data_IF_276847657691
#
_entry.id   IF_276847657691
#
_cell.length_a   1.000
_cell.length_b   1.000
_cell.length_c   1.000
_cell.angle_alpha   90.00
_cell.angle_beta   90.00
_cell.angle_gamma   90.00
#
_symmetry.space_group_name_H-M   'P 1'
#
loop_
_entity.id
_entity.type
_entity.pdbx_description
1 polymer ?
#
# COMPACT_ATOMS: atom_id res chain seq x y z
N UNK A 1 22.34 10.70 14.31
CA UNK A 1 21.21 12.08 14.92
C UNK A 1 21.32 11.05 16.85
N UNK A 2 21.53 11.74 17.57
CA UNK A 2 21.16 10.99 19.17
C UNK A 2 20.13 11.86 20.03
N UNK A 3 18.76 11.25 20.13
CA UNK A 3 17.60 11.73 20.97
C UNK A 3 18.32 12.28 22.12
N UNK A 4 17.81 13.37 22.70
CA UNK A 4 17.90 13.76 24.32
C UNK A 4 16.08 14.15 24.94
N UNK A 5 16.17 12.99 25.96
CA UNK A 5 14.88 13.09 26.48
C UNK A 5 15.09 14.12 27.55
N UNK A 6 14.09 14.89 27.67
CA UNK A 6 14.42 15.83 29.18
C UNK A 6 12.58 15.57 29.73
N UNK A 7 13.02 15.09 31.12
CA UNK A 7 11.27 14.67 31.23
C UNK A 7 10.69 16.41 32.29
N UNK A 8 9.38 16.17 32.04
CA UNK A 8 8.95 17.60 32.11
C UNK A 8 7.30 17.17 32.58
N UNK A 9 7.26 17.57 34.01
CA UNK A 9 6.01 17.43 34.39
C UNK A 9 4.65 18.51 34.19
N UNK A 10 3.48 17.58 33.61
CA UNK A 10 2.16 18.17 33.12
C UNK A 10 1.42 17.42 34.31
N UNK A 11 0.66 18.73 34.86
CA UNK A 11 -1.20 18.20 35.79
C UNK A 11 -2.27 17.04 34.65
N UNK A 12 -1.29 17.59 33.51
CA UNK A 12 -2.84 16.67 32.17
C UNK A 12 -2.39 14.82 32.87
N UNK A 13 -0.89 14.90 32.37
CA UNK A 13 -0.36 13.44 32.89
C UNK A 13 -1.17 13.30 34.55
N UNK A 14 -1.18 13.78 35.44
CA UNK A 14 -1.50 13.51 36.23
C UNK A 14 -3.15 12.78 36.46
N UNK A 15 -3.46 13.96 36.24
CA UNK A 15 -5.55 13.71 35.63
C UNK A 15 -5.53 12.19 34.74
N UNK A 16 -5.12 12.30 33.67
CA UNK A 16 -4.61 11.08 32.92
C UNK A 16 -4.47 9.38 33.71
N UNK A 17 -3.23 9.83 34.34
CA UNK A 17 -3.30 8.66 35.53
C UNK A 17 -3.88 8.07 35.89
N UNK A 18 -4.99 8.94 36.95
CA UNK A 18 -6.01 9.10 37.82
C UNK A 18 -7.19 8.16 37.05
N UNK A 19 -7.18 8.72 35.85
CA UNK A 19 -8.21 8.08 34.90
C UNK A 19 -8.09 6.58 34.72
N UNK A 20 -6.93 6.27 34.32
CA UNK A 20 -5.99 5.12 33.99
C UNK A 20 -5.98 4.07 35.49
N UNK A 21 -6.32 4.70 36.99
CA UNK A 21 -5.75 4.22 38.11
C UNK A 21 -6.85 2.87 38.00
N UNK A 22 -7.78 3.10 37.72
CA UNK A 22 -9.55 2.13 37.66
C UNK A 22 -9.07 0.87 37.19
N UNK A 23 -8.01 0.40 36.27
CA UNK A 23 -7.20 -0.18 35.52
C UNK A 23 -5.87 -1.06 36.45
N UNK A 24 -5.88 -0.65 36.90
CA UNK A 24 -4.59 -1.22 38.18
C UNK A 24 -3.57 -0.29 39.07
N UNK A 25 -2.97 -0.54 39.79
CA UNK A 25 -2.16 0.12 40.54
C UNK A 25 -0.64 0.74 40.55
N UNK A 26 -0.48 -0.08 39.06
CA UNK A 26 0.64 0.45 38.33
C UNK A 26 1.00 0.51 37.13
N UNK A 27 1.33 1.58 36.36
CA UNK A 27 1.06 1.67 35.16
C UNK A 27 1.32 0.37 34.04
N UNK A 28 1.86 -0.72 34.65
CA UNK A 28 1.82 -2.15 34.06
C UNK A 28 0.75 -2.98 34.07
N UNK A 29 0.58 -2.63 35.52
CA UNK A 29 -0.95 -3.56 35.55
C UNK A 29 -1.89 -2.75 34.89
N UNK A 30 -1.97 -1.52 34.73
CA UNK A 30 -3.31 -0.62 34.17
C UNK A 30 -3.15 -0.94 32.32
N UNK A 31 -1.66 -0.88 31.74
CA UNK A 31 -1.97 -1.68 30.35
C UNK A 31 -1.82 -2.84 30.46
N UNK A 32 -1.84 -3.54 30.94
CA UNK A 32 -1.99 -5.21 31.05
C UNK A 32 -3.77 -5.26 30.89
N UNK A 33 -4.17 -4.93 31.55
CA UNK A 33 -5.87 -5.07 31.78
C UNK A 33 -6.48 -3.85 30.57
N UNK A 34 -5.77 -3.00 30.35
CA UNK A 34 -6.08 -2.12 28.79
C UNK A 34 -5.31 -2.80 27.67
N UNK A 35 -4.84 -3.49 27.62
CA UNK A 35 -4.72 -4.59 25.96
C UNK A 35 -5.86 -5.56 26.16
N UNK A 36 -5.67 -6.53 27.64
CA UNK A 36 -6.76 -7.38 28.03
C UNK A 36 -8.62 -7.01 27.42
N UNK A 37 -8.73 -5.25 27.42
CA UNK A 37 -9.99 -4.96 27.04
C UNK A 37 -10.08 -4.94 25.67
N UNK A 38 -8.79 -4.19 25.27
CA UNK A 38 -8.82 -4.12 23.33
C UNK A 38 -9.42 -5.01 23.10
N UNK A 39 -7.82 -6.16 23.51
CA UNK A 39 -8.40 -7.84 22.73
C UNK A 39 -9.83 -8.09 22.86
N UNK A 40 -10.25 -8.04 23.66
CA UNK A 40 -11.87 -8.79 24.12
C UNK A 40 -12.98 -7.74 23.07
N UNK A 41 -12.48 -6.56 22.77
CA UNK A 41 -13.32 -5.59 21.86
C UNK A 41 -12.65 -6.54 20.37
N UNK A 42 -11.69 -6.32 19.97
CA UNK A 42 -10.72 -6.96 18.18
C UNK A 42 -11.26 -8.55 18.32
N UNK A 43 -12.30 -8.90 19.21
CA UNK A 43 -12.63 -10.59 19.03
C UNK A 43 -13.26 -10.61 17.69
N UNK A 44 -12.76 -11.47 16.87
CA UNK A 44 -13.09 -11.81 15.43
C UNK A 44 -12.49 -11.28 14.29
N UNK A 45 -11.76 -9.88 14.61
CA UNK A 45 -10.78 -9.54 13.60
C UNK A 45 -9.35 -9.72 14.31
N UNK A 46 -9.09 -10.59 13.49
CA UNK A 46 -7.19 -11.27 13.86
C UNK A 46 -6.58 -10.32 13.30
N UNK A 47 -6.53 -9.20 12.52
CA UNK A 47 -5.66 -8.15 11.86
C UNK A 47 -5.72 -7.20 13.26
N UNK A 48 -6.84 -6.99 13.62
CA UNK A 48 -6.52 -5.88 14.63
C UNK A 48 -6.08 -6.25 16.27
N UNK A 49 -6.27 -7.95 16.43
CA UNK A 49 -6.10 -8.82 17.62
C UNK A 49 -4.02 -8.63 17.59
N UNK A 50 -3.63 -8.93 16.40
CA UNK A 50 -2.05 -9.33 16.01
C UNK A 50 -1.48 -7.66 16.00
N UNK A 51 -2.26 -6.35 15.64
CA UNK A 51 -1.48 -5.08 16.21
C UNK A 51 -1.57 -4.94 17.15
N UNK A 52 -2.38 -4.95 18.24
CA UNK A 52 -2.56 -4.69 19.37
C UNK A 52 -1.65 -5.66 20.12
N UNK A 53 -1.55 -6.96 19.88
CA UNK A 53 0.09 -8.31 20.36
C UNK A 53 1.37 -7.37 20.07
N UNK A 54 1.44 -6.58 18.33
CA UNK A 54 2.84 -6.20 18.26
C UNK A 54 3.31 -4.72 19.07
N UNK A 55 2.02 -4.01 19.19
CA UNK A 55 2.29 -2.74 20.01
C UNK A 55 2.52 -3.31 21.22
N UNK A 56 2.31 -3.86 21.92
CA UNK A 56 2.36 -4.67 23.34
C UNK A 56 3.65 -5.33 23.28
N UNK A 57 3.73 -5.79 22.18
CA UNK A 57 5.22 -6.61 21.93
C UNK A 57 6.20 -5.61 21.96
N UNK A 58 6.28 -4.58 21.31
CA UNK A 58 7.24 -3.48 20.95
C UNK A 58 7.35 -2.66 22.20
N UNK A 59 6.29 -1.88 23.00
CA UNK A 59 5.93 -1.88 24.34
C UNK A 59 6.63 -2.35 25.53
N UNK A 60 7.21 -3.81 25.43
CA UNK A 60 7.66 -4.27 26.56
C UNK A 60 6.68 -4.88 27.53
N UNK A 61 5.50 -4.56 27.26
CA UNK A 61 4.44 -5.34 28.04
C UNK A 61 4.53 -6.70 28.41
N UNK A 62 4.41 -8.03 27.53
CA UNK A 62 4.82 -8.91 27.52
C UNK A 62 6.30 -9.38 26.87
N UNK A 63 6.69 -10.85 27.20
CA UNK A 63 7.86 -10.98 26.17
C UNK A 63 7.80 -12.39 25.71
N UNK A 64 6.87 -13.04 26.29
CA UNK A 64 6.24 -14.53 26.03
C UNK A 64 4.89 -14.49 25.40
N UNK A 65 4.83 -14.48 24.30
CA UNK A 65 3.67 -14.95 23.05
C UNK A 65 2.59 -15.94 23.59
N UNK A 66 3.53 -17.12 23.81
CA UNK A 66 2.70 -18.24 24.24
C UNK A 66 1.56 -18.71 24.97
N UNK A 67 0.91 -16.72 25.91
CA UNK A 67 0.22 -16.37 26.71
C UNK A 67 -0.72 -16.35 25.87
N UNK A 68 -0.73 -15.70 24.18
CA UNK A 68 -1.68 -15.32 23.95
C UNK A 68 -2.23 -15.84 22.55
N UNK A 69 -1.44 -17.11 22.14
CA UNK A 69 -1.41 -18.50 21.17
C UNK A 69 -2.79 -18.80 21.07
N UNK A 70 -3.14 -19.15 22.32
CA UNK A 70 -4.65 -20.08 22.20
C UNK A 70 -5.63 -18.78 21.91
N UNK A 71 -5.46 -17.28 21.96
CA UNK A 71 -6.60 -16.07 21.59
C UNK A 71 -6.07 -15.72 19.96
N UNK A 72 -5.07 -15.42 19.57
CA UNK A 72 -5.01 -15.45 18.35
C UNK A 72 -5.22 -16.38 17.41
N UNK A 73 -5.19 -17.58 18.14
CA UNK A 73 -5.35 -18.98 16.95
C UNK A 73 -6.96 -18.92 16.83
N UNK A 74 -7.99 -18.43 18.24
CA UNK A 74 -9.54 -18.50 17.72
C UNK A 74 -9.77 -17.26 16.92
N UNK A 75 -9.01 -16.32 17.12
CA UNK A 75 -9.34 -14.99 15.94
C UNK A 75 -9.06 -15.79 14.33
N UNK A 76 -7.92 -15.99 14.42
CA UNK A 76 -7.63 -16.34 13.47
C UNK A 76 -8.92 -17.28 12.90
N UNK A 77 -9.09 -18.22 13.55
CA UNK A 77 -10.26 -19.37 13.15
C UNK A 77 -11.41 -18.49 12.57
N UNK A 78 -11.71 -17.40 13.43
CA UNK A 78 -13.23 -17.01 13.10
C UNK A 78 -13.15 -15.97 11.81
N UNK A 79 -12.41 -15.29 11.90
CA UNK A 79 -11.84 -14.19 10.96
C UNK A 79 -12.04 -14.44 9.62
N UNK A 80 -13.18 -14.17 8.84
CA UNK A 80 -13.48 -14.26 7.07
C UNK A 80 -13.43 -13.41 6.47
N UNK A 81 -12.03 -12.21 6.76
CA UNK A 81 -12.29 -11.31 5.88
C UNK A 81 -10.40 -11.11 5.46
N UNK A 82 -10.24 -11.34 4.58
CA UNK A 82 -9.42 -10.86 3.93
C UNK A 82 -8.17 -10.11 4.10
N UNK A 83 -8.13 -8.90 4.13
CA UNK A 83 -7.94 -7.41 4.26
C UNK A 83 -6.97 -7.31 5.92
N UNK A 84 -7.83 -8.11 6.79
CA UNK A 84 -7.68 -8.60 8.01
C UNK A 84 -6.90 -9.52 8.58
N UNK A 85 -7.10 -10.76 7.96
CA UNK A 85 -5.95 -12.08 7.34
C UNK A 85 -4.95 -11.63 6.98
N UNK A 86 -4.31 -11.04 6.23
CA UNK A 86 -3.02 -10.94 5.07
C UNK A 86 -2.66 -9.68 6.82
N UNK A 87 -3.00 -8.63 7.27
CA UNK A 87 -2.40 -7.40 8.33
C UNK A 87 -2.41 -8.64 9.36
N UNK A 88 -2.68 -9.83 10.15
CA UNK A 88 -2.64 -10.56 11.03
C UNK A 88 -1.59 -11.34 10.62
N UNK A 89 -0.87 -12.02 9.54
CA UNK A 89 -0.11 -12.29 8.81
C UNK A 89 0.93 -11.64 8.72
N UNK A 90 0.97 -10.50 8.34
CA UNK A 90 2.01 -8.99 8.49
C UNK A 90 2.13 -9.05 10.18
N UNK A 91 1.69 -8.51 10.59
CA UNK A 91 2.01 -8.17 12.04
C UNK A 91 2.64 -9.43 13.37
N UNK A 92 2.06 -10.23 12.62
CA UNK A 92 2.34 -11.24 13.73
C UNK A 92 4.08 -11.98 13.11
N UNK A 93 4.47 -11.57 11.50
CA UNK A 93 5.79 -12.19 11.27
C UNK A 93 6.95 -10.73 11.41
N UNK A 94 6.16 -9.87 12.40
CA UNK A 94 7.16 -8.90 13.37
C UNK A 94 7.45 -9.46 14.46
N UNK A 95 6.84 -10.58 14.89
CA UNK A 95 6.96 -11.22 16.38
C UNK A 95 7.82 -12.11 15.97
N UNK A 96 9.10 -12.54 16.88
CA UNK A 96 9.94 -13.20 16.47
C UNK A 96 9.44 -15.06 16.94
N UNK A 97 8.71 -14.75 17.83
CA UNK A 97 7.47 -16.19 18.35
C UNK A 97 6.43 -16.88 17.90
N UNK A 98 6.25 -16.14 16.79
CA UNK A 98 4.86 -15.96 16.04
C UNK A 98 4.52 -16.51 14.51
N UNK A 99 6.02 -17.05 14.70
CA UNK A 99 6.26 -17.36 13.04
C UNK A 99 4.81 -18.17 12.40
N UNK A 100 4.91 -19.56 13.41
CA UNK A 100 3.91 -20.14 13.04
C UNK A 100 2.39 -20.17 13.00
N UNK A 101 2.19 -18.63 13.62
CA UNK A 101 0.72 -18.25 13.42
C UNK A 101 0.40 -16.86 12.45
N UNK A 102 2.08 -16.59 12.02
CA UNK A 102 2.06 -16.01 10.91
C UNK A 102 1.79 -16.82 9.89
N UNK A 103 2.42 -17.89 9.67
CA UNK A 103 2.66 -18.30 8.24
C UNK A 103 0.72 -19.34 8.37
N UNK A 104 0.42 -19.17 9.63
CA UNK A 104 -1.29 -20.03 9.63
C UNK A 104 -2.11 -19.00 8.58
N UNK A 105 -1.90 -17.85 9.33
CA UNK A 105 -2.63 -16.95 9.11
C UNK A 105 -2.64 -16.21 7.45
N UNK A 106 -1.37 -16.16 6.79
CA UNK A 106 -1.07 -16.06 5.19
C UNK A 106 -2.05 -17.12 4.53
N UNK A 107 -1.57 -18.72 4.94
CA UNK A 107 -2.24 -19.17 4.25
C UNK A 107 -3.50 -19.21 4.14
N UNK A 108 -4.46 -19.06 5.37
CA UNK A 108 -5.75 -18.56 5.42
C UNK A 108 -6.16 -17.35 4.31
N UNK A 109 -5.23 -16.69 4.81
CA UNK A 109 -5.70 -14.97 3.56
C UNK A 109 -5.37 -15.41 2.04
N UNK A 110 -4.52 -16.66 1.76
CA UNK A 110 -4.70 -17.03 0.77
C UNK A 110 -6.06 -17.68 -0.20
N UNK A 111 -6.42 -18.75 1.42
CA UNK A 111 -7.78 -19.34 1.03
C UNK A 111 -8.50 -18.18 0.57
N UNK A 112 -8.59 -17.40 1.64
CA UNK A 112 -10.04 -16.47 1.73
C UNK A 112 -9.57 -15.29 0.25
N UNK A 113 -8.77 -15.11 -0.52
CA UNK A 113 -8.54 -14.51 -1.59
C UNK A 113 -8.82 -15.08 -2.57
N UNK A 114 -8.63 -16.57 -2.73
CA UNK A 114 -9.35 -17.56 -4.02
C UNK A 114 -10.92 -17.02 -4.22
N UNK A 115 -11.12 -17.48 -3.21
CA UNK A 115 -12.69 -17.42 -2.96
C UNK A 115 -13.45 -15.90 -2.62
N UNK A 116 -12.42 -15.06 -2.72
CA UNK A 116 -13.15 -13.70 -2.56
C UNK A 116 -14.13 -12.89 -3.75
N UNK A 117 -15.19 -12.67 -3.34
CA UNK A 117 -16.40 -11.94 -4.58
C UNK A 117 -16.24 -10.49 -4.10
N UNK A 118 -15.67 -9.59 -4.50
CA UNK A 118 -15.46 -8.04 -4.04
C UNK A 118 -14.56 -7.34 -2.91
N UNK A 119 -14.69 -6.17 -2.06
CA UNK A 119 -13.81 -5.62 -1.79
C UNK A 119 -13.21 -4.48 -2.24
N UNK A 120 -12.55 -3.63 -1.38
CA UNK A 120 -11.73 -2.07 -2.03
C UNK A 120 -10.86 -2.99 -2.96
N UNK A 121 -10.51 -2.40 -4.60
CA UNK A 121 -9.60 -3.37 -5.32
C UNK A 121 -8.03 -2.28 -4.62
N UNK A 122 -7.83 -1.46 -4.39
CA UNK A 122 -6.83 -0.85 -3.94
C UNK A 122 -5.82 -1.63 -2.38
N UNK A 123 -6.74 -1.87 -1.68
CA UNK A 123 -6.54 -2.71 -0.31
C UNK A 123 -6.40 -3.83 -0.49
N UNK A 124 -7.33 -4.83 -1.40
CA UNK A 124 -6.64 -5.97 -2.12
C UNK A 124 -5.56 -6.30 -2.50
N UNK A 125 -4.98 -5.31 -3.43
CA UNK A 125 -3.73 -5.10 -4.15
C UNK A 125 -2.67 -4.47 -2.82
N UNK A 126 -2.91 -4.10 -2.10
CA UNK A 126 -1.58 -3.68 -1.00
C UNK A 126 -1.10 -4.79 -0.01
N UNK A 127 -2.98 -5.82 0.21
CA UNK A 127 -2.36 -6.68 0.98
C UNK A 127 -1.74 -7.78 0.03
N UNK A 128 -1.68 -8.02 -0.94
CA UNK A 128 -1.28 -9.13 -1.75
C UNK A 128 0.30 -9.06 -1.93
N UNK A 129 0.68 -7.49 -2.12
CA UNK A 129 2.10 -7.25 -2.31
C UNK A 129 2.66 -7.34 -0.44
N UNK A 130 1.86 -7.50 0.74
CA UNK A 130 2.53 -7.35 1.69
C UNK A 130 2.66 -8.69 2.05
N UNK A 131 1.59 -9.92 1.34
CA UNK A 131 1.85 -11.16 1.73
C UNK A 131 3.19 -11.66 0.64
N UNK A 132 3.52 -10.78 -0.66
CA UNK A 132 4.31 -11.11 -1.14
C UNK A 132 5.57 -10.88 -0.54
N UNK A 133 5.75 -10.05 0.29
CA UNK A 133 6.99 -9.62 0.51
C UNK A 133 7.54 -10.35 2.15
N UNK A 134 6.68 -11.06 2.57
CA UNK A 134 6.52 -11.55 3.25
C UNK A 134 7.55 -13.25 3.24
N UNK A 135 7.05 -13.52 2.26
CA UNK A 135 7.28 -15.34 1.52
C UNK A 135 7.32 -14.99 -0.13
N UNK A 136 8.07 -14.63 -1.01
CA UNK A 136 7.95 -14.26 -2.03
C UNK A 136 7.44 -15.32 -3.14
N UNK A 137 8.56 -16.98 -2.69
CA UNK A 137 8.72 -17.68 -3.36
C UNK A 137 7.64 -18.67 -3.59
N UNK A 138 6.52 -18.88 -2.97
CA UNK A 138 5.78 -19.37 -2.51
C UNK A 138 4.85 -20.40 -2.99
N UNK A 139 4.98 -21.43 -3.59
CA UNK A 139 3.83 -22.22 -4.61
C UNK A 139 2.36 -21.44 -4.07
N UNK A 140 2.01 -22.05 -2.97
CA UNK A 140 0.34 -21.68 -2.68
C UNK A 140 -0.08 -19.75 -3.03
N UNK A 141 1.05 -19.58 -2.99
CA UNK A 141 0.95 -17.92 -3.48
C UNK A 141 0.42 -17.84 -5.11
N UNK A 142 1.48 -18.26 -5.50
CA UNK A 142 1.37 -18.35 -6.94
C UNK A 142 0.50 -19.05 -7.49
N UNK A 143 -0.19 -20.11 -6.83
CA UNK A 143 -1.43 -21.42 -7.11
C UNK A 143 -2.83 -20.01 -7.00
N UNK A 144 -2.45 -19.37 -5.57
CA UNK A 144 -3.32 -18.58 -5.30
C UNK A 144 -3.98 -17.11 -6.37
N UNK A 145 -2.99 -16.27 -6.99
CA UNK A 145 -2.74 -15.33 -8.07
C UNK A 145 -3.40 -15.94 -9.36
N UNK A 146 -3.05 -17.26 -9.70
CA UNK A 146 -3.52 -17.72 -10.95
C UNK A 146 -4.44 -17.89 -11.08
N UNK A 147 -5.22 -18.58 -9.69
CA UNK A 147 -6.46 -18.96 -9.42
C UNK A 147 -7.65 -17.33 -9.50
N UNK A 148 -6.98 -16.70 -9.84
CA UNK A 148 -7.62 -15.29 -9.45
C UNK A 148 -7.77 -15.02 -10.90
N UNK A 149 -6.95 -15.17 -11.50
CA UNK A 149 -6.68 -14.45 -13.34
C UNK A 149 -8.03 -15.73 -14.13
N UNK A 150 -7.99 -17.02 -13.70
CA UNK A 150 -9.28 -17.67 -13.88
C UNK A 150 -10.75 -17.27 -13.53
N UNK A 151 -11.10 -16.05 -13.40
CA UNK A 151 -12.15 -15.21 -12.44
C UNK A 151 -12.97 -14.71 -14.06
N UNK A 152 -14.15 -15.12 -14.09
CA UNK A 152 -14.89 -14.75 -15.23
C UNK A 152 -14.66 -12.90 -15.16
N UNK A 153 -15.14 -12.23 -13.69
CA UNK A 153 -14.70 -11.02 -13.54
C UNK A 153 -14.18 -10.73 -12.55
N UNK A 154 -13.24 -9.87 -13.08
CA UNK A 154 -11.98 -9.32 -12.19
C UNK A 154 -11.79 -7.72 -11.74
N UNK A 155 -11.29 -7.42 -10.42
CA UNK A 155 -11.16 -6.09 -10.47
C UNK A 155 -9.76 -5.44 -11.26
N UNK A 156 -10.18 -4.13 -11.82
CA UNK A 156 -9.02 -4.14 -12.97
C UNK A 156 -7.39 -3.39 -11.93
N UNK A 157 -7.59 -3.48 -11.03
CA UNK A 157 -6.56 -2.69 -10.18
C UNK A 157 -5.58 -4.34 -9.62
N UNK A 158 -6.80 -5.33 -9.05
CA UNK A 158 -6.20 -6.56 -8.61
C UNK A 158 -5.78 -7.47 -10.00
N UNK A 159 -6.18 -7.62 -10.91
CA UNK A 159 -5.60 -8.08 -11.88
C UNK A 159 -4.35 -7.48 -12.14
N UNK A 160 -4.25 -6.15 -12.57
CA UNK A 160 -2.64 -5.70 -12.51
C UNK A 160 -1.69 -5.66 -11.77
N UNK A 161 -2.44 -6.00 -10.07
CA UNK A 161 -1.13 -6.09 -9.46
C UNK A 161 -0.81 -7.54 -9.25
N UNK A 162 -1.98 -8.72 -9.57
CA UNK A 162 -1.23 -10.01 -9.97
C UNK A 162 -0.74 -10.34 -10.68
N UNK A 163 -0.66 -9.45 -12.27
CA UNK A 163 -0.10 -9.93 -13.25
C UNK A 163 1.39 -9.13 -12.93
N UNK A 164 1.31 -8.01 -12.02
CA UNK A 164 2.62 -7.47 -11.60
C UNK A 164 3.21 -8.48 -11.02
N UNK A 165 2.62 -9.06 -10.15
CA UNK A 165 3.24 -9.93 -9.17
C UNK A 165 3.89 -11.08 -9.52
N UNK A 166 3.20 -11.90 -10.30
CA UNK A 166 3.60 -13.07 -11.69
C UNK A 166 4.60 -12.94 -11.91
N UNK A 167 4.82 -11.62 -13.02
CA UNK A 167 5.91 -10.88 -13.75
C UNK A 167 7.19 -11.05 -12.80
N UNK A 168 7.29 -10.60 -11.63
CA UNK A 168 7.92 -10.17 -10.76
C UNK A 168 8.92 -11.96 -10.25
N UNK A 169 7.44 -12.64 -10.19
CA UNK A 169 8.21 -14.33 -10.00
C UNK A 169 8.50 -14.97 -10.84
N UNK A 170 8.80 -14.69 -12.18
CA UNK A 170 9.03 -15.14 -13.41
C UNK A 170 7.90 -16.05 -14.42
N UNK A 171 6.74 -15.61 -13.33
CA UNK A 171 5.63 -16.61 -13.75
C UNK A 171 4.69 -16.44 -15.03
N UNK A 172 4.92 -14.97 -15.76
CA UNK A 172 4.34 -14.32 -16.67
C UNK A 172 5.68 -13.77 -17.78
N UNK A 173 5.63 -13.58 -18.90
CA UNK A 173 6.01 -13.06 -19.67
C UNK A 173 5.97 -11.57 -19.93
N UNK A 174 6.88 -10.53 -20.24
CA UNK A 174 6.40 -9.15 -20.71
C UNK A 174 5.45 -9.37 -21.65
N UNK A 175 5.62 -9.89 -22.73
CA UNK A 175 4.88 -10.05 -23.63
C UNK A 175 3.16 -10.20 -23.68
N UNK A 176 2.90 -11.20 -22.39
CA UNK A 176 1.56 -11.43 -22.28
C UNK A 176 1.12 -10.29 -20.90
N UNK A 177 1.67 -9.49 -20.34
CA UNK A 177 1.54 -8.36 -19.62
C UNK A 177 1.29 -7.46 -20.68
N UNK A 178 1.81 -7.18 -21.72
CA UNK A 178 1.62 -5.84 -22.41
C UNK A 178 0.42 -6.11 -23.51
N UNK A 179 -0.12 -7.40 -23.26
CA UNK A 179 -1.28 -7.81 -24.01
C UNK A 179 -2.15 -7.34 -23.46
N UNK A 180 -2.07 -7.95 -22.40
CA UNK A 180 -3.83 -7.37 -21.41
C UNK A 180 -3.73 -5.95 -21.24
N UNK A 181 -2.58 -5.32 -21.03
CA UNK A 181 -2.41 -4.05 -20.72
C UNK A 181 -2.86 -3.17 -22.06
N UNK A 182 -2.79 -3.44 -23.67
CA UNK A 182 -3.16 -3.39 -24.79
C UNK A 182 -4.64 -3.76 -24.85
N UNK A 183 -4.83 -4.54 -23.92
CA UNK A 183 -6.29 -4.94 -24.40
C UNK A 183 -7.29 -3.87 -23.08
N UNK A 184 -6.67 -3.05 -22.13
CA UNK A 184 -7.88 -2.12 -21.45
C UNK A 184 -7.48 -1.04 -22.56
N UNK A 185 -6.36 -0.60 -23.13
CA UNK A 185 -5.91 0.72 -23.84
C UNK A 185 -7.11 0.45 -25.06
N UNK A 186 -7.26 -0.38 -25.97
CA UNK A 186 -7.65 -0.66 -27.16
C UNK A 186 -8.96 -1.45 -27.31
N UNK A 187 -9.57 -1.34 -25.88
CA UNK A 187 -11.15 -2.17 -25.73
C UNK A 187 -11.78 -1.32 -25.97
N UNK A 188 -13.05 -1.68 -25.33
CA UNK A 188 -14.19 -1.02 -25.51
C UNK A 188 -14.08 0.24 -24.43
N UNK A 189 -15.01 1.46 -24.38
CA UNK A 189 -14.73 2.45 -23.72
C UNK A 189 -14.67 2.51 -22.15
N UNK A 190 -15.50 1.79 -21.72
CA UNK A 190 -15.75 1.36 -20.30
C UNK A 190 -14.46 0.43 -19.91
N UNK A 191 -13.70 -0.34 -21.02
CA UNK A 191 -12.96 -1.10 -20.32
C UNK A 191 -11.38 0.15 -20.48
N UNK A 192 -11.38 1.13 -21.55
CA UNK A 192 -10.68 2.05 -21.57
C UNK A 192 -10.01 3.32 -19.87
N UNK A 193 -11.61 3.37 -19.59
CA UNK A 193 -11.64 3.85 -18.40
C UNK A 193 -11.15 3.17 -17.23
N UNK A 194 -10.98 1.72 -17.53
CA UNK A 194 -10.36 1.05 -16.18
C UNK A 194 -8.81 1.27 -16.13
N UNK A 195 -8.31 1.16 -17.56
CA UNK A 195 -6.32 1.26 -17.99
C UNK A 195 -6.15 1.63 -16.95
N UNK A 196 -6.07 3.07 -16.55
CA UNK A 196 -5.44 3.99 -15.59
C UNK A 196 -5.45 2.90 -13.68
N UNK A 197 -6.94 2.34 -13.75
CA UNK A 197 -6.73 1.74 -12.32
C UNK A 197 -5.91 0.49 -12.29
N UNK A 198 -6.00 -0.17 -14.08
CA UNK A 198 -5.04 -1.63 -14.07
C UNK A 198 -3.74 -1.42 -13.78
N UNK A 199 -3.17 -0.63 -14.63
CA UNK A 199 -1.62 0.22 -14.81
C UNK A 199 -1.35 0.58 -13.07
N UNK A 200 -2.31 1.14 -12.47
CA UNK A 200 -1.82 0.94 -10.79
C UNK A 200 -1.24 -0.32 -9.98
N UNK A 201 -2.20 -1.14 -10.43
CA UNK A 201 -2.01 -2.39 -9.43
C UNK A 201 -0.75 -3.11 -10.22
N UNK A 202 -0.28 -3.20 -12.09
CA UNK A 202 0.74 -3.45 -12.43
C UNK A 202 1.79 -3.53 -11.81
N UNK A 203 2.16 -1.48 -11.55
CA UNK A 203 2.74 -1.36 -11.15
C UNK A 203 3.23 -1.53 -9.89
N UNK A 204 2.54 -1.63 -9.00
CA UNK A 204 2.32 -1.81 -7.78
C UNK A 204 3.19 -3.36 -7.45
N UNK A 205 2.64 -4.08 -8.02
CA UNK A 205 3.42 -5.23 -7.88
C UNK A 205 4.55 -6.03 -8.92
N UNK A 206 4.56 -4.97 -9.77
CA UNK A 206 5.91 -5.10 -10.61
C UNK A 206 7.12 -4.16 -10.64
N UNK A 207 7.19 -3.48 -9.35
CA UNK A 207 8.10 -2.23 -9.31
C UNK A 207 9.84 -2.80 -9.26
N UNK A 208 9.87 -3.63 -9.04
CA UNK A 208 11.34 -4.40 -9.31
C UNK A 208 11.88 -4.47 -10.58
N UNK A 209 10.76 -4.77 -11.47
CA UNK A 209 11.32 -5.58 -13.05
C UNK A 209 10.97 -3.66 -13.65
N UNK A 210 10.35 -2.75 -13.43
CA UNK A 210 9.96 -1.76 -13.83
C UNK A 210 11.34 -0.78 -13.73
N UNK A 211 12.32 -0.97 -12.90
CA UNK A 211 13.40 -0.30 -12.47
C UNK A 211 14.52 -1.05 -13.87
N UNK A 212 14.74 -2.10 -14.20
CA UNK A 212 15.86 -3.10 -14.78
C UNK A 212 15.47 -4.04 -15.92
N UNK A 213 14.07 -3.66 -16.56
CA UNK A 213 13.55 -4.22 -17.87
C UNK A 213 13.63 -3.00 -18.83
N UNK A 214 14.26 -3.21 -19.63
CA UNK A 214 14.23 -1.56 -20.90
C UNK A 214 12.86 -2.56 -21.63
N UNK A 215 12.75 -3.64 -21.94
CA UNK A 215 11.83 -3.54 -23.10
C UNK A 215 9.89 -3.43 -22.09
N UNK A 216 9.64 -3.17 -21.10
CA UNK A 216 8.75 -3.74 -20.42
C UNK A 216 8.31 -1.80 -20.24
N UNK A 217 9.92 -1.34 -19.80
CA UNK A 217 9.37 0.41 -20.07
C UNK A 217 9.30 0.90 -21.31
N UNK A 218 9.66 0.44 -22.35
CA UNK A 218 9.67 0.95 -23.62
C UNK A 218 8.34 0.82 -24.27
N UNK A 219 7.48 -0.85 -23.39
CA UNK A 219 6.09 -1.57 -24.26
C UNK A 219 5.46 -0.10 -23.68
N UNK A 220 5.77 0.13 -22.04
CA UNK A 220 4.75 0.72 -20.79
C UNK A 220 4.86 2.24 -21.76
N UNK A 221 5.61 3.13 -22.35
CA UNK A 221 6.43 4.25 -23.01
C UNK A 221 5.38 4.46 -23.69
N UNK A 222 5.43 3.55 -25.07
CA UNK A 222 4.49 3.46 -26.15
C UNK A 222 2.91 3.26 -26.11
N UNK A 223 2.13 2.70 -25.40
CA UNK A 223 0.99 2.21 -24.73
C UNK A 223 0.81 4.08 -24.14
N UNK A 224 1.49 4.48 -23.28
CA UNK A 224 0.83 5.90 -22.80
C UNK A 224 0.87 7.25 -23.76
N UNK A 225 1.83 7.13 -24.93
CA UNK A 225 1.97 8.04 -25.81
C UNK A 225 1.20 7.59 -26.79
N UNK A 226 0.17 6.54 -27.07
CA UNK A 226 -0.99 6.39 -27.91
C UNK A 226 -2.06 6.45 -26.67
N UNK A 227 -1.91 7.21 -25.73
CA UNK A 227 -3.51 7.58 -25.03
C UNK A 227 -3.86 8.83 -25.28
N UNK A 228 -5.08 9.11 -25.29
CA UNK A 228 -5.48 10.55 -25.67
C UNK A 228 -5.38 11.16 -24.46
N UNK A 229 -5.54 12.43 -24.82
CA UNK A 229 -4.85 13.47 -23.56
C UNK A 229 -6.29 13.28 -22.22
N UNK A 230 -7.43 13.55 -22.32
CA UNK A 230 -8.55 13.15 -21.45
C UNK A 230 -8.16 11.74 -20.66
N UNK A 231 -7.38 10.77 -20.83
CA UNK A 231 -7.43 9.47 -20.49
C UNK A 231 -5.84 9.50 -19.76
N UNK A 232 -5.00 10.60 -20.22
CA UNK A 232 -3.81 11.00 -20.10
C UNK A 232 -3.61 11.33 -18.63
N UNK A 233 -4.79 12.23 -18.78
CA UNK A 233 -4.54 13.18 -17.22
C UNK A 233 -5.41 12.38 -16.06
N UNK A 234 -6.14 11.43 -16.40
CA UNK A 234 -6.92 10.32 -15.57
C UNK A 234 -5.55 9.74 -14.99
N UNK A 235 -4.50 8.98 -15.76
CA UNK A 235 -3.81 8.45 -15.34
C UNK A 235 -2.87 9.04 -14.83
N UNK A 236 -2.10 10.06 -14.96
CA UNK A 236 -1.14 11.19 -14.23
C UNK A 236 -1.09 11.13 -12.89
N UNK A 237 -2.07 11.15 -11.95
CA UNK A 237 -2.10 11.44 -10.74
C UNK A 237 -1.52 10.14 -10.28
N UNK A 238 -2.37 8.65 -10.91
CA UNK A 238 -1.95 7.58 -10.23
C UNK A 238 -0.38 7.21 -10.93
N UNK A 239 0.12 7.61 -11.81
CA UNK A 239 1.40 7.24 -12.51
C UNK A 239 2.35 7.97 -11.42
N UNK A 240 1.90 9.79 -10.84
CA UNK A 240 3.09 10.19 -9.52
C UNK A 240 2.83 9.86 -8.20
N UNK A 241 1.44 9.02 -7.75
CA UNK A 241 1.61 8.33 -6.56
C UNK A 241 2.42 6.84 -6.53
N UNK A 242 2.01 6.13 -7.96
CA UNK A 242 3.34 5.48 -7.75
C UNK A 242 4.72 5.24 -8.48
N UNK A 243 5.19 6.67 -8.90
CA UNK A 243 6.24 6.99 -8.73
C UNK A 243 6.90 7.64 -7.20
N UNK A 244 6.08 7.86 -6.39
CA UNK A 244 6.13 8.78 -5.06
C UNK A 244 6.99 6.89 -4.20
N UNK A 245 6.65 6.24 -4.44
CA UNK A 245 7.33 4.84 -3.92
C UNK A 245 8.88 4.63 -4.56
N UNK A 246 9.47 5.36 -5.40
CA UNK A 246 10.71 5.22 -5.98
C UNK A 246 11.55 6.11 -5.17
N UNK A 247 12.86 5.30 -4.52
CA UNK A 247 13.59 6.69 -4.63
C UNK A 247 14.31 7.44 -5.33
N UNK A 248 15.07 8.40 -4.74
CA UNK A 248 15.26 9.29 -5.89
C UNK A 248 16.13 8.56 -7.47
N UNK A 249 17.29 7.84 -6.68
CA UNK A 249 18.04 6.98 -7.44
C UNK A 249 17.49 6.21 -8.27
N UNK A 250 16.45 5.60 -7.80
CA UNK A 250 15.65 5.16 -8.74
C UNK A 250 14.52 5.38 -9.89
N UNK A 251 14.02 6.63 -10.00
CA UNK A 251 13.19 7.86 -10.42
C UNK A 251 14.23 7.63 -11.50
N UNK A 252 15.99 8.45 -11.50
CA UNK A 252 16.63 8.88 -11.80
C UNK A 252 17.61 7.60 -13.11
N UNK A 253 16.99 6.34 -12.32
CA UNK A 253 17.28 5.32 -13.33
C UNK A 253 16.12 5.04 -14.60
N UNK A 254 14.91 4.95 -13.92
CA UNK A 254 14.25 5.07 -15.10
C UNK A 254 13.90 6.04 -15.93
N UNK A 255 14.13 7.28 -15.51
CA UNK A 255 14.22 8.79 -16.66
C UNK A 255 15.57 8.33 -17.33
N UNK A 256 16.82 8.11 -17.18
CA UNK A 256 17.66 7.91 -17.92
C UNK A 256 17.34 6.44 -18.76
N UNK A 257 16.57 5.36 -18.76
CA UNK A 257 16.24 4.65 -19.72
C UNK A 257 15.79 5.36 -20.49
N UNK A 258 14.02 5.72 -19.92
CA UNK A 258 12.78 6.10 -20.77
C UNK A 258 13.78 7.65 -21.73
N UNK A 259 14.90 8.40 -20.94
CA UNK A 259 15.56 9.32 -22.12
C UNK A 259 15.99 9.13 -23.30
N UNK A 260 16.62 8.07 -23.28
CA UNK A 260 17.57 7.21 -24.06
C UNK A 260 16.05 6.75 -25.51
N UNK A 261 15.11 6.41 -24.75
CA UNK A 261 13.83 5.78 -26.14
C UNK A 261 13.16 6.76 -26.73
N UNK A 262 13.35 7.89 -26.04
CA UNK A 262 12.69 9.39 -26.70
C UNK A 262 13.98 9.95 -27.18
N UNK A 263 15.31 9.49 -27.36
CA UNK A 263 16.77 10.02 -27.87
C UNK A 263 16.65 11.72 -26.96
N UNK A 264 16.33 11.81 -26.09
CA UNK A 264 16.52 13.12 -25.06
C UNK A 264 17.76 13.31 -24.49
N UNK A 265 18.49 14.35 -24.45
CA UNK A 265 19.77 14.42 -23.48
C UNK A 265 18.98 14.18 -21.55
N UNK A 266 20.00 13.54 -20.33
CA UNK A 266 19.84 13.97 -19.24
C UNK A 266 19.14 15.31 -18.93
N UNK A 267 19.61 16.68 -19.71
CA UNK A 267 19.47 18.12 -19.39
C UNK A 267 17.77 17.80 -19.69
N UNK A 268 17.08 17.77 -20.67
CA UNK A 268 15.93 17.78 -20.72
C UNK A 268 14.80 17.64 -20.01
N UNK A 269 15.33 15.91 -18.87
CA UNK A 269 14.44 15.88 -18.22
C UNK A 269 14.11 16.62 -16.96
N UNK A 270 15.29 17.04 -16.07
CA UNK A 270 15.41 17.94 -14.98
C UNK A 270 14.79 18.90 -15.06
N UNK A 271 13.67 19.51 -14.58
CA UNK A 271 12.78 20.35 -14.26
C UNK A 271 13.77 21.85 -13.86
N UNK A 272 14.23 22.63 -14.43
CA UNK A 272 14.13 23.81 -14.09
C UNK A 272 14.50 23.83 -12.79
N UNK A 273 14.98 23.79 -11.56
CA UNK A 273 14.54 23.99 -10.20
C UNK A 273 13.67 25.53 -10.18
N UNK A 274 12.59 25.92 -10.25
CA UNK A 274 11.61 27.11 -9.80
C UNK A 274 12.14 27.60 -8.97
N UNK A 275 12.70 29.02 -9.53
CA UNK A 275 13.59 30.11 -8.64
C UNK A 275 12.83 30.68 -7.73
N UNK A 276 13.51 30.51 -6.52
CA UNK A 276 12.92 31.20 -5.06
C UNK A 276 11.76 32.64 -5.44
N UNK A 277 11.73 32.95 -6.24
CA UNK A 277 12.11 34.30 -6.84
C UNK A 277 10.30 34.21 -7.32
N UNK A 278 10.55 33.08 -8.31
CA UNK A 278 9.28 32.96 -8.96
C UNK A 278 8.02 32.15 -8.29
N UNK A 279 8.31 31.43 -7.20
CA UNK A 279 7.82 30.93 -6.62
C UNK A 279 7.11 31.25 -5.20
N UNK A 280 7.75 32.40 -4.65
CA UNK A 280 7.38 32.98 -4.12
C UNK A 280 6.08 34.30 -4.56
N UNK A 281 6.55 34.67 -5.70
CA UNK A 281 5.85 35.53 -7.03
C UNK A 281 4.60 34.40 -7.25
N UNK A 282 4.55 33.46 -7.55
CA UNK A 282 3.09 32.79 -7.83
C UNK A 282 2.36 32.66 -6.41
N UNK A 283 3.14 32.03 -5.63
CA UNK A 283 2.08 31.97 -4.16
C UNK A 283 1.80 33.34 -3.51
N UNK A 284 2.52 34.71 -4.01
CA UNK A 284 1.54 36.16 -3.37
C UNK A 284 0.73 35.85 -4.47
N UNK A 285 0.96 36.02 -5.85
CA UNK A 285 -0.51 35.93 -6.95
C UNK A 285 -1.66 34.87 -6.74
N UNK A 286 -1.85 33.74 -6.21
CA UNK A 286 -2.45 33.20 -5.25
C UNK A 286 -2.81 33.59 -4.37
N UNK A 287 -2.44 34.00 -3.49
CA UNK A 287 -3.02 35.28 -2.32
C UNK A 287 -3.92 35.72 -2.84
N UNK A 288 -3.28 36.79 -3.71
CA UNK A 288 -4.04 38.39 -4.38
C UNK A 288 -5.32 37.76 -5.05
N UNK A 289 -4.98 36.66 -6.22
CA UNK A 289 -6.52 36.02 -6.71
C UNK A 289 -7.16 35.22 -5.84
N UNK A 290 -6.94 34.49 -4.62
CA UNK A 290 -7.95 34.16 -3.58
C UNK A 290 -8.38 35.33 -2.65
N UNK A 291 -7.73 36.47 -2.17
CA UNK A 291 -8.35 37.72 -1.54
C UNK A 291 -9.12 38.70 -2.74
N UNK A 292 -9.35 38.18 -3.99
CA UNK A 292 -10.35 39.44 -4.53
C UNK A 292 -11.36 37.97 -4.94
N UNK A 293 -11.39 36.96 -4.99
CA UNK A 293 -12.57 35.81 -4.95
C UNK A 293 -13.45 35.89 -3.73
N UNK A 294 -12.51 36.17 -2.85
CA UNK A 294 -13.18 36.51 -1.19
C UNK A 294 -13.84 38.01 -0.90
N UNK A 295 -13.58 38.49 -1.54
CA UNK A 295 -14.18 40.00 -1.88
C UNK A 295 -15.24 39.87 -2.68
N UNK A 296 -15.16 39.00 -4.08
CA UNK A 296 -16.31 38.90 -4.80
C UNK A 296 -17.33 37.64 -4.43
N UNK A 297 -17.12 37.23 -3.36
CA UNK A 297 -18.52 36.22 -2.98
C UNK A 297 -18.32 34.92 -3.27
N UNK A 298 -17.08 34.83 -4.56
CA UNK A 298 -16.67 33.74 -5.75
C UNK A 298 -15.95 32.10 -4.81
N UNK A 299 -16.34 32.19 -3.43
CA UNK A 299 -15.46 31.05 -2.81
C UNK A 299 -15.68 29.70 -3.48
N UNK A 300 -16.91 29.41 -4.25
CA UNK A 300 -16.97 28.41 -4.70
C UNK A 300 -17.43 28.28 -6.00
N UNK A 301 -16.40 27.42 -7.15
CA UNK A 301 -16.83 27.09 -8.34
C UNK A 301 -17.96 26.14 -8.22
N UNK A 302 -19.31 26.73 -8.69
CA UNK A 302 -20.00 25.60 -9.62
C UNK A 302 -20.28 26.49 -10.47
#
# INVERSE_FOLDING_TARGET
>A
MRETWKYRFSAQVESALIDISVYGGTVKEAAQEMLRAKLHKAKGRAGEVALLLLEAYLSGLFSDFSMYTQFIDEAVQKDGDFASMANCAYYLSQIEKANQQADYARNKALSLFSVLDGGEPAIIAEKLIDLYTMKPTDQQFIDALELYLQKEKRESQVEGAVFGLLTSLGKREIDEVMQVAEGYFYGSGDMQKQAPIFLNGLFAGAKDIFLYNESLLSGMSHVLEELDEEIFLQVLPHLRLLFSQFTPLEVDTIARQISKLYGATEEAIKEEPTSEELLMYAMQLDRKVKGILMRRGLEDGE
#
